data_IF_754481104930
#
_entry.id   IF_754481104930
#
_cell.length_a   1.000
_cell.length_b   1.000
_cell.length_c   1.000
_cell.angle_alpha   90.00
_cell.angle_beta   90.00
_cell.angle_gamma   90.00
#
_symmetry.space_group_name_H-M   'P 1'
#
loop_
_entity.id
_entity.type
_entity.pdbx_description
1 polymer ?
#
# COMPACT_ATOMS: atom_id res chain seq x y z
N UNK A 1 -12.06 13.70 -39.81
CA UNK A 1 -13.63 14.22 -39.06
C UNK A 1 -14.73 13.43 -38.87
N UNK A 2 -15.47 12.91 -38.32
CA UNK A 2 -16.61 12.54 -37.97
C UNK A 2 -17.33 11.27 -38.50
N UNK A 3 -17.75 10.80 -37.03
CA UNK A 3 -19.25 9.52 -37.47
C UNK A 3 -20.10 9.94 -37.24
N UNK A 4 -21.20 8.98 -38.08
CA UNK A 4 -22.46 9.70 -38.08
C UNK A 4 -23.32 8.45 -37.11
N UNK A 5 -24.19 8.53 -36.66
CA UNK A 5 -24.92 7.96 -35.46
C UNK A 5 -26.29 6.98 -35.64
N UNK A 6 -25.61 6.30 -34.56
CA UNK A 6 -27.61 5.40 -34.49
C UNK A 6 -28.30 4.93 -35.16
N UNK A 7 -28.81 3.56 -34.89
CA UNK A 7 -30.23 2.95 -35.17
C UNK A 7 -30.34 1.58 -34.34
N UNK A 8 -31.37 1.47 -33.75
CA UNK A 8 -31.77 0.93 -32.42
C UNK A 8 -32.95 -0.67 -33.33
N UNK A 9 -32.85 -1.61 -32.96
CA UNK A 9 -33.57 -2.74 -32.99
C UNK A 9 -33.61 -4.12 -32.61
N UNK A 10 -33.88 -4.59 -31.62
CA UNK A 10 -35.18 -5.67 -31.63
C UNK A 10 -34.66 -7.20 -31.48
N UNK A 11 -34.17 -7.90 -30.21
CA UNK A 11 -34.56 -9.13 -29.95
C UNK A 11 -36.10 -9.80 -29.47
N UNK A 12 -36.59 -10.33 -30.56
CA UNK A 12 -37.74 -10.90 -30.42
C UNK A 12 -37.61 -11.90 -28.86
N UNK A 13 -38.52 -12.02 -28.11
CA UNK A 13 -38.73 -13.15 -27.28
C UNK A 13 -40.34 -13.89 -27.96
N UNK A 14 -40.15 -14.79 -27.99
CA UNK A 14 -41.29 -15.96 -28.22
C UNK A 14 -40.95 -16.87 -27.01
N UNK A 15 -41.95 -17.47 -26.37
CA UNK A 15 -42.07 -18.02 -25.04
C UNK A 15 -42.31 -19.16 -24.68
N UNK A 16 -41.86 -20.08 -23.98
CA UNK A 16 -42.21 -21.35 -23.21
C UNK A 16 -41.05 -22.67 -23.80
N UNK A 17 -41.05 -23.53 -23.15
CA UNK A 17 -40.69 -24.36 -22.22
C UNK A 17 -39.81 -25.17 -21.57
N UNK A 18 -39.82 -24.53 -20.40
CA UNK A 18 -38.70 -25.07 -19.18
C UNK A 18 -38.89 -26.63 -18.37
N UNK A 19 -37.95 -27.47 -18.90
CA UNK A 19 -38.06 -28.81 -18.06
C UNK A 19 -36.65 -29.69 -18.58
N UNK A 20 -35.53 -29.18 -17.84
CA UNK A 20 -34.45 -30.43 -17.99
C UNK A 20 -33.91 -29.82 -16.54
N UNK A 21 -34.28 -31.29 -15.35
CA UNK A 21 -33.59 -31.41 -14.35
C UNK A 21 -32.32 -31.18 -13.93
N UNK A 22 -31.79 -30.66 -13.11
CA UNK A 22 -30.96 -30.70 -12.19
C UNK A 22 -29.16 -29.77 -12.95
N UNK A 23 -28.96 -28.76 -12.12
CA UNK A 23 -27.81 -28.56 -12.29
C UNK A 23 -27.82 -27.35 -11.67
N UNK A 24 -28.40 -26.27 -10.48
CA UNK A 24 -28.02 -25.12 -9.93
C UNK A 24 -26.97 -24.22 -10.59
N UNK A 25 -27.69 -23.20 -11.23
CA UNK A 25 -26.72 -21.70 -12.15
C UNK A 25 -26.87 -20.66 -10.97
N UNK A 26 -25.78 -20.65 -10.07
CA UNK A 26 -26.03 -19.49 -8.81
C UNK A 26 -24.77 -18.89 -8.99
N UNK A 27 -23.71 -18.35 -10.10
CA UNK A 27 -23.32 -17.08 -9.89
C UNK A 27 -22.97 -16.97 -11.39
N UNK A 28 -24.32 -15.86 -11.41
CA UNK A 28 -23.65 -14.59 -12.39
C UNK A 28 -24.04 -13.58 -12.10
N UNK A 29 -24.31 -13.21 -10.79
CA UNK A 29 -24.07 -12.28 -10.48
C UNK A 29 -23.23 -11.41 -10.04
N UNK A 30 -22.31 -10.82 -11.05
CA UNK A 30 -21.03 -9.78 -10.83
C UNK A 30 -21.64 -8.65 -9.55
N UNK A 31 -22.29 -9.02 -8.38
CA UNK A 31 -22.06 -7.84 -7.58
C UNK A 31 -20.56 -7.00 -7.48
N UNK A 32 -20.32 -6.30 -7.69
CA UNK A 32 -19.32 -5.40 -7.27
C UNK A 32 -19.41 -5.60 -5.35
N UNK A 33 -18.16 -6.48 -5.62
CA UNK A 33 -17.64 -6.75 -3.94
C UNK A 33 -17.44 -5.26 -3.45
N UNK A 34 -18.13 -5.09 -2.74
CA UNK A 34 -17.58 -3.48 -1.84
C UNK A 34 -16.40 -4.43 -0.83
N UNK A 35 -14.94 -4.26 -1.16
CA UNK A 35 -13.95 -4.75 -0.64
C UNK A 35 -14.04 -3.78 0.00
N UNK A 36 -14.65 -3.74 1.70
CA UNK A 36 -14.31 -3.08 2.83
C UNK A 36 -13.17 -2.66 3.01
N UNK A 37 -12.98 -1.01 2.42
CA UNK A 37 -11.36 -0.82 2.96
C UNK A 37 -11.06 -0.97 4.27
N UNK A 38 -11.39 -1.92 5.16
CA UNK A 38 -11.13 -1.93 6.72
C UNK A 38 -10.10 -2.95 6.88
N UNK A 39 -9.99 -4.12 5.18
CA UNK A 39 -8.98 -5.09 6.28
C UNK A 39 -8.10 -5.35 5.25
N UNK A 40 -7.66 -4.14 4.49
CA UNK A 40 -6.07 -3.60 3.96
C UNK A 40 -5.20 -3.29 4.78
N UNK A 41 -4.40 -3.84 5.62
CA UNK A 41 -3.18 -3.50 6.69
C UNK A 41 -3.23 -2.00 6.25
N UNK A 42 -3.32 -0.78 7.25
CA UNK A 42 -3.22 0.62 6.71
C UNK A 42 -1.65 0.28 7.26
N UNK A 43 -0.51 0.90 6.01
CA UNK A 43 0.56 1.14 6.23
C UNK A 43 0.83 1.76 7.30
N UNK A 44 1.41 1.29 8.46
CA UNK A 44 2.21 1.77 9.49
C UNK A 44 3.24 2.45 9.45
N UNK A 45 2.96 3.92 9.66
CA UNK A 45 3.93 4.84 9.56
C UNK A 45 4.75 4.30 10.33
N UNK A 46 6.22 4.33 10.07
CA UNK A 46 7.41 4.11 11.29
C UNK A 46 7.12 5.04 12.07
N UNK A 47 7.36 4.75 13.47
CA UNK A 47 7.04 6.14 14.37
C UNK A 47 8.62 6.84 14.09
N UNK A 48 8.22 8.30 14.35
CA UNK A 48 9.38 9.10 14.46
C UNK A 48 9.93 8.96 15.60
N UNK A 49 11.10 8.99 16.05
CA UNK A 49 12.33 8.54 16.98
C UNK A 49 12.47 10.23 17.40
N UNK A 50 12.42 10.44 18.60
CA UNK A 50 12.87 11.79 19.61
C UNK A 50 14.26 11.15 20.00
N UNK A 51 15.13 12.23 19.76
CA UNK A 51 16.33 11.89 20.51
C UNK A 51 16.33 12.36 21.50
N UNK A 52 17.43 12.08 22.90
CA UNK A 52 17.25 12.76 24.38
C UNK A 52 18.26 13.69 23.97
N UNK A 53 18.20 14.42 24.74
CA UNK A 53 19.82 15.66 24.89
C UNK A 53 21.00 14.92 24.47
N UNK A 54 21.04 14.18 25.43
CA UNK A 54 22.92 13.02 25.31
C UNK A 54 22.70 12.72 23.60
N UNK A 55 21.89 11.96 22.78
CA UNK A 55 21.78 11.46 21.67
C UNK A 55 22.66 12.56 20.75
N UNK A 56 21.63 13.72 20.72
CA UNK A 56 21.61 14.92 20.05
C UNK A 56 23.45 15.17 20.24
N UNK A 57 23.64 15.80 21.38
CA UNK A 57 25.09 16.21 21.36
C UNK A 57 26.05 15.21 20.88
N UNK A 58 25.92 13.91 20.93
CA UNK A 58 26.38 12.92 20.60
C UNK A 58 26.95 13.12 19.08
N UNK A 59 25.59 13.18 18.23
CA UNK A 59 25.33 13.47 16.71
C UNK A 59 25.92 14.46 16.48
N UNK A 60 26.23 15.86 16.94
CA UNK A 60 26.66 16.78 16.64
C UNK A 60 28.45 16.78 16.85
N UNK A 61 28.37 16.41 18.04
CA UNK A 61 29.76 15.95 17.66
C UNK A 61 30.42 15.07 17.01
N UNK A 62 29.74 14.04 16.50
CA UNK A 62 30.07 13.13 15.22
C UNK A 62 30.15 13.72 13.89
N UNK A 63 28.80 15.09 13.81
CA UNK A 63 28.92 16.12 12.67
C UNK A 63 30.47 17.20 12.52
N UNK A 64 30.52 17.65 13.63
CA UNK A 64 31.79 18.31 13.70
C UNK A 64 33.12 17.73 13.41
N UNK A 65 33.41 16.52 13.60
CA UNK A 65 34.51 15.69 12.83
C UNK A 65 34.16 15.18 11.52
N UNK A 66 32.88 14.86 11.26
CA UNK A 66 32.74 14.35 10.03
C UNK A 66 31.20 14.53 9.69
N UNK A 67 31.04 15.49 8.34
CA UNK A 67 29.68 15.33 7.89
C UNK A 67 29.43 14.27 7.10
N UNK A 68 30.38 13.39 6.65
CA UNK A 68 30.02 12.25 5.83
C UNK A 68 30.89 11.21 6.47
N UNK A 69 29.90 10.42 7.67
CA UNK A 69 31.03 9.40 8.43
C UNK A 69 30.73 8.13 7.27
N UNK A 70 31.74 7.30 7.50
CA UNK A 70 32.06 6.18 6.29
C UNK A 70 30.57 4.82 7.40
N UNK A 71 30.45 3.93 6.63
CA UNK A 71 29.31 2.92 7.42
C UNK A 71 29.99 1.97 8.44
N UNK A 72 31.20 2.38 9.01
CA UNK A 72 31.87 1.11 10.51
C UNK A 72 31.65 2.38 11.50
N UNK A 73 31.77 3.97 11.15
CA UNK A 73 31.77 4.73 11.77
C UNK A 73 30.10 5.34 12.64
N UNK A 74 29.05 5.26 11.26
CA UNK A 74 27.80 5.34 12.05
C UNK A 74 27.53 3.98 12.32
N UNK A 75 27.29 2.85 12.14
CA UNK A 75 27.32 1.38 12.91
C UNK A 75 27.99 1.95 14.61
N UNK A 76 28.76 2.33 14.69
CA UNK A 76 30.07 2.57 15.83
C UNK A 76 28.64 3.50 16.93
N UNK A 77 28.82 4.57 15.92
CA UNK A 77 27.76 5.56 16.84
C UNK A 77 26.34 5.20 17.26
N UNK A 78 25.67 4.82 16.18
CA UNK A 78 24.75 4.25 16.56
C UNK A 78 24.07 3.05 17.17
N UNK A 79 25.18 2.27 17.62
CA UNK A 79 25.84 1.19 18.59
C UNK A 79 25.31 1.79 19.84
N UNK A 80 26.43 2.77 20.15
CA UNK A 80 27.17 3.70 21.25
C UNK A 80 25.34 4.55 21.65
N UNK A 81 24.25 4.59 20.86
CA UNK A 81 23.40 5.44 21.13
C UNK A 81 21.99 5.01 21.29
N UNK A 82 22.00 3.51 21.36
CA UNK A 82 21.23 2.47 20.84
C UNK A 82 19.72 2.93 20.03
N UNK A 83 20.24 3.20 18.79
CA UNK A 83 19.67 3.82 17.40
C UNK A 83 20.13 2.44 16.61
N UNK A 84 18.97 2.23 15.28
CA UNK A 84 19.32 1.77 14.01
C UNK A 84 20.46 2.95 13.48
N UNK A 85 21.42 2.20 12.59
CA UNK A 85 22.40 3.17 11.89
C UNK A 85 21.58 3.87 10.92
N UNK A 86 20.65 3.11 10.23
CA UNK A 86 19.17 4.26 9.35
C UNK A 86 18.85 5.33 10.53
N UNK A 87 19.39 5.55 11.55
CA UNK A 87 18.69 7.17 11.99
C UNK A 87 19.78 8.04 12.15
N UNK A 88 21.46 7.27 12.04
CA UNK A 88 22.08 8.20 12.07
C UNK A 88 22.70 8.52 10.84
N UNK A 89 21.88 8.32 9.51
CA UNK A 89 22.06 8.68 8.31
C UNK A 89 21.87 10.00 7.88
#
# INVERSE_FOLDING_TARGET
HSRPSQTVGHISTDDEDIGVVNGNPAYNQIHPVKIDDMDRPKKVRRSRTTFTTHQLHQLEKAFEKTQYPDVNFRESLASNLELSEARVQ
#
